data_IF_576776750736
#
_entry.id   IF_576776750736
#
_cell.length_a   1.000
_cell.length_b   1.000
_cell.length_c   1.000
_cell.angle_alpha   90.00
_cell.angle_beta   90.00
_cell.angle_gamma   90.00
#
_symmetry.space_group_name_H-M   'P 1'
#
loop_
_entity.id
_entity.type
_entity.pdbx_description
1 polymer ?
#
# COMPACT_ATOMS: atom_id res chain seq x y z
N UNK A 1 9.13 -39.50 -58.14
CA UNK A 1 9.56 -40.02 -57.17
C UNK A 1 9.06 -40.04 -55.90
N UNK A 2 7.70 -40.52 -55.66
CA UNK A 2 7.59 -41.30 -54.98
C UNK A 2 8.38 -41.29 -53.31
N UNK A 3 7.49 -41.29 -52.23
CA UNK A 3 6.44 -42.32 -51.72
C UNK A 3 5.83 -41.99 -50.49
N UNK A 4 4.57 -42.38 -50.34
CA UNK A 4 4.35 -42.94 -49.08
C UNK A 4 4.36 -42.15 -47.38
N UNK A 5 3.55 -41.65 -46.85
CA UNK A 5 1.93 -42.52 -46.47
C UNK A 5 2.56 -43.69 -45.39
N UNK A 6 2.22 -42.94 -44.53
CA UNK A 6 3.07 -44.06 -43.25
C UNK A 6 1.64 -44.09 -42.07
N UNK A 7 0.94 -45.20 -41.24
CA UNK A 7 -0.20 -45.31 -40.16
C UNK A 7 0.01 -44.50 -38.94
N UNK A 8 -1.11 -44.35 -38.65
CA UNK A 8 -1.33 -44.05 -37.29
C UNK A 8 -1.19 -45.25 -36.42
N UNK A 9 -0.68 -45.20 -35.31
CA UNK A 9 -0.23 -46.36 -33.97
C UNK A 9 -1.50 -45.60 -33.36
N UNK A 10 -2.36 -46.63 -32.97
CA UNK A 10 -3.34 -46.55 -32.09
C UNK A 10 -2.32 -46.70 -30.66
N UNK A 11 -2.71 -46.18 -29.01
CA UNK A 11 -2.20 -46.62 -28.42
C UNK A 11 -2.93 -48.28 -27.40
N UNK A 12 -1.57 -48.99 -27.34
CA UNK A 12 -2.23 -50.17 -26.52
C UNK A 12 -2.43 -50.32 -25.06
N UNK A 13 -3.74 -50.62 -25.14
CA UNK A 13 -4.55 -50.87 -23.35
C UNK A 13 -3.42 -52.25 -23.34
N UNK A 14 -2.83 -51.73 -21.57
CA UNK A 14 -2.65 -52.35 -20.78
C UNK A 14 -1.94 -52.23 -19.50
N UNK A 15 -2.36 -53.12 -18.35
CA UNK A 15 -3.13 -52.26 -17.49
C UNK A 15 -2.59 -52.05 -16.11
N UNK A 16 -2.65 -51.24 -15.47
CA UNK A 16 -2.35 -50.73 -14.31
C UNK A 16 -2.64 -50.06 -13.29
N UNK A 17 -3.88 -49.24 -13.70
CA UNK A 17 -5.01 -48.01 -12.85
C UNK A 17 -5.37 -48.42 -11.80
N UNK A 18 -5.34 -49.38 -11.25
CA UNK A 18 -5.94 -50.05 -10.14
C UNK A 18 -4.81 -49.99 -8.55
N UNK A 19 -3.83 -49.68 -8.74
CA UNK A 19 -2.83 -49.08 -7.13
C UNK A 19 -2.43 -47.92 -7.11
N UNK A 20 -2.82 -47.12 -8.29
CA UNK A 20 -2.49 -45.55 -7.49
C UNK A 20 -3.42 -44.92 -6.78
N UNK A 21 -4.78 -45.01 -7.02
CA UNK A 21 -5.92 -44.89 -6.73
C UNK A 21 -6.16 -44.74 -4.85
N UNK A 22 -5.45 -46.08 -4.57
CA UNK A 22 -5.32 -46.54 -2.99
C UNK A 22 -4.53 -45.72 -2.43
N UNK A 23 -3.73 -45.57 -3.04
CA UNK A 23 -2.64 -44.48 -2.50
C UNK A 23 -2.65 -43.25 -1.37
N UNK A 24 -3.74 -42.57 -3.11
CA UNK A 24 -4.05 -40.85 -2.70
C UNK A 24 -5.37 -41.48 -2.02
N UNK A 25 -6.04 -41.83 -0.99
CA UNK A 25 -7.12 -41.97 -0.43
C UNK A 25 -6.55 -42.11 0.83
N UNK A 26 -5.72 -42.51 0.83
CA UNK A 26 -5.10 -43.06 2.68
C UNK A 26 -4.63 -42.10 3.03
N UNK A 27 -3.87 -40.86 2.27
CA UNK A 27 -3.48 -39.83 2.57
C UNK A 27 -3.97 -38.68 2.88
N UNK A 28 -5.00 -38.71 1.75
CA UNK A 28 -6.28 -37.02 2.32
C UNK A 28 -7.04 -37.53 3.78
N UNK A 29 -6.85 -39.14 4.18
CA UNK A 29 -7.61 -39.03 5.35
C UNK A 29 -7.23 -39.17 6.88
N UNK A 30 -5.81 -38.86 6.70
CA UNK A 30 -4.67 -39.14 7.26
C UNK A 30 -4.41 -37.19 8.14
N UNK A 31 -4.81 -36.48 7.12
CA UNK A 31 -4.72 -35.06 7.09
C UNK A 31 -5.87 -34.61 7.38
N UNK A 32 -7.17 -35.05 7.21
CA UNK A 32 -8.14 -34.55 7.76
C UNK A 32 -8.28 -34.65 9.53
N UNK A 33 -7.83 -35.76 9.55
CA UNK A 33 -7.89 -36.20 11.30
C UNK A 33 -7.08 -35.32 12.03
N UNK A 34 -6.29 -34.58 11.72
CA UNK A 34 -5.24 -33.68 12.63
C UNK A 34 -5.39 -32.36 12.45
N UNK A 35 -6.70 -31.62 11.62
CA UNK A 35 -7.44 -30.88 11.33
C UNK A 35 -8.66 -30.69 12.20
N UNK A 36 -9.00 -31.79 12.90
CA UNK A 36 -9.90 -32.19 14.11
C UNK A 36 -9.21 -32.16 15.15
N UNK A 37 -8.41 -32.34 15.92
CA UNK A 37 -7.60 -32.41 16.65
C UNK A 37 -7.27 -31.70 17.68
N UNK A 38 -6.76 -30.07 16.83
CA UNK A 38 -6.42 -29.13 17.33
C UNK A 38 -7.58 -27.45 17.20
N UNK A 39 -8.95 -27.84 17.09
CA UNK A 39 -10.17 -26.71 16.93
C UNK A 39 -10.64 -26.72 18.52
N UNK A 40 -10.70 -26.06 19.00
CA UNK A 40 -11.76 -25.28 19.74
C UNK A 40 -11.70 -25.12 21.25
N UNK A 41 -11.86 -23.88 21.57
CA UNK A 41 -12.95 -23.36 22.81
C UNK A 41 -12.90 -22.12 22.60
N UNK A 42 -14.30 -21.99 22.92
CA UNK A 42 -15.31 -21.17 22.13
C UNK A 42 -15.33 -20.35 23.36
N UNK A 43 -16.30 -19.27 23.06
CA UNK A 43 -17.31 -18.48 24.26
C UNK A 43 -18.14 -16.93 23.45
N UNK A 44 -18.65 -16.65 22.72
CA UNK A 44 -19.61 -15.72 22.86
C UNK A 44 -19.67 -15.06 23.83
N UNK A 45 -20.65 -13.31 23.26
CA UNK A 45 -21.62 -12.91 23.74
C UNK A 45 -21.80 -11.25 23.46
N UNK A 46 -23.15 -10.78 22.83
CA UNK A 46 -22.81 -9.55 22.51
C UNK A 46 -23.81 -8.55 23.48
N UNK A 47 -23.66 -7.38 23.09
CA UNK A 47 -24.56 -6.06 23.76
C UNK A 47 -24.11 -5.27 25.01
N UNK A 48 -23.57 -4.35 24.99
CA UNK A 48 -24.71 -3.18 24.75
C UNK A 48 -24.18 -1.84 25.72
N UNK A 49 -23.89 -0.84 24.93
CA UNK A 49 -23.84 0.59 25.28
C UNK A 49 -22.60 1.62 25.40
N UNK A 50 -22.20 2.29 24.37
CA UNK A 50 -21.78 3.56 24.36
C UNK A 50 -22.22 4.77 25.83
N UNK A 51 -22.13 5.38 25.84
CA UNK A 51 -20.45 6.15 25.90
C UNK A 51 -19.68 6.69 26.81
N UNK A 52 -18.47 7.35 26.77
CA UNK A 52 -17.89 8.60 26.85
C UNK A 52 -16.51 8.43 26.87
N UNK A 53 -15.90 9.52 26.08
CA UNK A 53 -14.45 10.17 25.98
C UNK A 53 -14.12 9.44 27.28
N UNK A 54 -12.63 9.54 26.87
CA UNK A 54 -10.74 9.76 27.47
C UNK A 54 -10.11 9.29 27.08
N UNK A 55 -9.04 10.15 26.44
CA UNK A 55 -7.88 9.57 25.97
C UNK A 55 -6.61 8.94 27.26
N UNK A 56 -6.47 8.08 26.66
CA UNK A 56 -4.98 7.88 27.41
C UNK A 56 -3.61 7.17 26.60
N UNK A 57 -3.27 7.25 26.06
CA UNK A 57 -1.70 7.21 25.29
C UNK A 57 -1.25 6.72 26.32
N UNK A 58 -1.18 4.94 25.99
CA UNK A 58 0.36 4.09 26.92
C UNK A 58 1.18 3.81 26.10
N UNK A 59 2.60 4.98 26.41
CA UNK A 59 3.82 4.33 25.40
C UNK A 59 4.08 3.61 25.04
N UNK A 60 4.56 2.55 24.47
CA UNK A 60 5.57 1.52 24.78
C UNK A 60 6.67 2.31 24.04
N UNK A 61 7.59 3.31 24.52
CA UNK A 61 9.03 3.58 24.46
C UNK A 61 10.25 2.34 24.26
N UNK A 62 10.16 2.11 22.96
CA UNK A 62 11.45 0.85 23.53
C UNK A 62 11.99 1.50 21.83
N UNK A 63 13.17 2.26 21.78
CA UNK A 63 14.21 2.23 20.91
C UNK A 63 14.89 0.73 20.79
N UNK A 64 14.44 -0.18 19.69
CA UNK A 64 15.02 -1.13 19.20
C UNK A 64 14.67 -0.69 17.52
N UNK A 65 16.16 -1.33 16.97
CA UNK A 65 16.19 -1.44 15.58
C UNK A 65 15.20 -2.38 14.69
N UNK A 66 14.20 -2.64 14.90
CA UNK A 66 13.36 -3.48 14.78
C UNK A 66 12.46 -3.00 13.25
N UNK A 67 12.14 -3.20 12.58
CA UNK A 67 10.94 -2.85 11.64
C UNK A 67 10.28 -2.15 11.52
N UNK A 68 10.36 -0.69 11.32
CA UNK A 68 9.54 0.30 11.44
C UNK A 68 8.12 0.06 10.94
N UNK A 69 6.87 0.07 11.81
CA UNK A 69 5.73 -0.11 11.20
C UNK A 69 4.89 1.25 11.20
N UNK A 70 3.64 0.82 10.54
CA UNK A 70 2.64 1.94 10.49
C UNK A 70 2.14 2.35 12.05
N UNK A 71 2.00 4.06 12.53
CA UNK A 71 1.95 4.52 13.67
C UNK A 71 3.33 5.01 14.29
N UNK A 72 4.36 4.55 13.84
CA UNK A 72 6.04 4.60 14.60
C UNK A 72 5.93 6.23 13.88
N UNK A 73 6.72 7.36 14.70
CA UNK A 73 7.38 8.36 14.34
C UNK A 73 9.02 8.24 14.27
N UNK A 74 9.27 9.25 13.09
CA UNK A 74 10.50 9.29 13.11
C UNK A 74 11.12 10.54 13.01
N UNK A 75 12.11 11.25 12.57
CA UNK A 75 12.72 12.01 12.05
C UNK A 75 14.18 12.58 11.52
N UNK A 76 14.50 13.48 11.17
CA UNK A 76 16.01 13.42 9.96
C UNK A 76 16.95 13.21 11.27
N UNK A 77 18.13 12.41 10.65
CA UNK A 77 19.03 11.30 11.00
C UNK A 77 20.41 12.58 11.04
N UNK A 78 21.02 13.15 11.92
CA UNK A 78 22.30 14.29 11.67
C UNK A 78 23.20 13.39 11.60
N UNK A 79 23.27 12.52 11.38
CA UNK A 79 24.59 11.79 11.31
C UNK A 79 24.62 11.07 9.97
N UNK A 80 23.32 10.71 9.01
CA UNK A 80 22.89 10.60 8.13
C UNK A 80 22.55 11.29 7.33
N UNK A 81 22.64 12.36 7.31
CA UNK A 81 22.21 13.94 6.42
C UNK A 81 22.57 13.96 5.15
N UNK A 82 21.96 14.15 4.26
CA UNK A 82 20.75 14.48 4.59
C UNK A 82 19.39 13.43 4.36
N UNK A 83 19.56 12.42 3.54
CA UNK A 83 18.48 11.86 3.45
C UNK A 83 18.17 10.56 4.13
N UNK A 84 18.94 10.91 5.00
CA UNK A 84 19.03 9.46 6.97
C UNK A 84 17.91 9.79 7.69
N UNK A 85 16.87 9.05 8.00
CA UNK A 85 15.92 8.83 9.16
C UNK A 85 15.94 8.24 10.02
N UNK A 86 15.18 8.16 11.67
CA UNK A 86 15.89 7.60 12.45
C UNK A 86 14.18 7.31 13.28
N UNK A 87 14.07 6.35 13.89
CA UNK A 87 13.00 6.16 14.25
C UNK A 87 12.91 6.75 15.66
N UNK A 88 11.75 7.53 16.11
CA UNK A 88 11.75 8.54 17.18
C UNK A 88 10.40 8.28 17.95
N UNK A 89 10.33 8.78 19.77
CA UNK A 89 9.29 8.34 19.97
C UNK A 89 8.32 9.80 19.85
N UNK A 90 6.89 9.28 19.34
CA UNK A 90 5.99 10.84 18.40
C UNK A 90 5.99 11.81 19.50
N UNK A 91 6.50 11.90 20.95
CA UNK A 91 6.41 13.21 21.77
C UNK A 91 7.80 13.73 22.16
N UNK A 92 8.89 12.98 20.38
CA UNK A 92 10.03 13.85 20.65
C UNK A 92 9.95 15.12 20.08
N UNK A 93 10.61 16.16 20.26
CA UNK A 93 10.64 17.38 19.68
C UNK A 93 11.81 16.85 18.03
N UNK A 94 12.42 16.50 17.78
CA UNK A 94 13.07 15.77 16.75
C UNK A 94 12.10 14.98 15.83
N UNK A 95 11.37 14.42 16.24
CA UNK A 95 10.42 13.57 15.71
C UNK A 95 9.27 14.67 14.46
N UNK A 96 9.39 14.47 13.25
CA UNK A 96 8.75 15.24 12.49
C UNK A 96 7.38 14.78 11.38
N UNK A 97 7.75 13.72 11.53
CA UNK A 97 6.22 12.71 10.64
C UNK A 97 6.24 11.24 11.65
N UNK A 98 4.67 10.82 11.23
CA UNK A 98 4.24 9.59 11.70
C UNK A 98 4.09 9.07 10.39
N UNK A 99 4.55 7.45 10.71
CA UNK A 99 4.59 6.53 9.51
C UNK A 99 2.94 5.78 8.93
N UNK A 100 2.08 6.39 8.08
CA UNK A 100 0.79 5.63 7.64
C UNK A 100 0.88 4.63 6.98
N UNK A 101 1.89 3.88 6.21
CA UNK A 101 2.10 2.94 5.52
C UNK A 101 3.55 2.80 5.34
N UNK A 102 4.19 1.59 5.31
CA UNK A 102 5.71 1.02 5.19
C UNK A 102 5.44 0.20 4.08
N UNK A 103 6.39 0.26 2.73
CA UNK A 103 5.73 -0.61 1.46
C UNK A 103 7.19 -1.10 1.28
N UNK A 104 7.56 -2.15 1.24
CA UNK A 104 9.41 -2.23 0.37
C UNK A 104 9.26 -1.35 -0.72
N UNK A 105 10.67 -1.38 -0.53
CA UNK A 105 11.29 -0.19 -1.99
C UNK A 105 10.52 -0.50 -3.29
N UNK A 106 9.95 -0.06 -4.01
CA UNK A 106 9.49 0.17 -5.13
C UNK A 106 10.39 0.50 -6.22
N UNK A 107 11.40 -0.47 -7.04
CA UNK A 107 12.70 -0.09 -8.14
C UNK A 107 12.21 1.16 -9.31
N UNK A 108 10.69 1.32 -8.86
CA UNK A 108 10.18 2.71 -8.89
C UNK A 108 9.12 3.86 -8.37
N UNK A 109 10.20 4.73 -8.08
CA UNK A 109 9.85 5.58 -6.74
C UNK A 109 8.27 5.75 -7.25
N UNK A 110 8.00 6.42 -8.11
CA UNK A 110 6.57 6.72 -8.89
C UNK A 110 5.33 5.84 -8.17
N UNK A 111 5.82 4.56 -8.11
CA UNK A 111 4.64 3.28 -8.04
C UNK A 111 4.45 3.22 -6.70
N UNK A 112 4.89 3.67 -5.66
CA UNK A 112 4.17 3.76 -4.31
C UNK A 112 2.92 4.72 -3.71
N UNK A 113 1.94 3.98 -3.79
CA UNK A 113 0.87 4.25 -3.35
C UNK A 113 0.40 4.25 -1.76
N UNK A 114 0.88 5.77 -1.51
CA UNK A 114 0.82 6.38 -0.36
C UNK A 114 -1.04 6.07 -0.08
N UNK A 115 -1.55 6.21 1.20
CA UNK A 115 -2.82 6.11 1.74
C UNK A 115 -3.24 7.75 1.64
N UNK A 116 -4.48 8.06 1.70
CA UNK A 116 -4.76 9.41 1.74
C UNK A 116 -4.22 9.78 3.18
N UNK A 117 -4.18 11.26 2.74
CA UNK A 117 -3.36 11.65 4.26
C UNK A 117 -2.00 12.18 3.96
N UNK A 118 -1.40 11.26 3.63
CA UNK A 118 0.41 11.41 3.35
C UNK A 118 0.55 12.35 2.80
N UNK A 119 1.49 12.99 3.55
CA UNK A 119 2.39 14.46 3.25
C UNK A 119 3.42 14.58 2.85
N UNK A 120 4.04 13.17 3.10
CA UNK A 120 5.29 13.26 2.59
C UNK A 120 5.91 11.97 2.54
N UNK A 121 6.61 11.76 1.26
CA UNK A 121 7.06 9.75 1.16
C UNK A 121 8.41 9.65 0.75
N UNK A 122 9.02 9.09 1.97
CA UNK A 122 10.27 8.83 2.79
C UNK A 122 10.79 7.77 1.75
N UNK A 123 11.91 7.64 1.12
CA UNK A 123 12.69 6.46 0.99
C UNK A 123 13.94 6.00 2.22
N UNK A 124 13.66 5.21 2.71
CA UNK A 124 14.09 4.78 3.95
C UNK A 124 15.70 4.19 3.40
N UNK A 125 16.96 3.81 3.39
CA UNK A 125 17.60 3.20 3.82
C UNK A 125 18.18 2.22 4.83
N UNK A 126 17.45 1.33 4.98
CA UNK A 126 17.85 0.23 6.05
C UNK A 126 18.88 -0.30 6.15
N UNK A 127 19.90 0.06 6.95
CA UNK A 127 21.14 -0.30 7.11
C UNK A 127 21.28 -1.16 7.72
N UNK A 128 21.22 -2.74 7.63
CA UNK A 128 21.15 -3.74 8.33
C UNK A 128 22.47 -4.07 9.44
N UNK A 129 22.73 -3.60 10.22
CA UNK A 129 23.80 -3.92 11.18
C UNK A 129 24.44 -2.61 11.34
N UNK A 130 25.38 -2.11 12.15
CA UNK A 130 26.37 -1.32 13.13
C UNK A 130 27.34 -1.46 12.30
N UNK A 131 27.93 -1.56 10.74
CA UNK A 131 28.61 -0.80 9.89
C UNK A 131 27.94 0.52 9.55
N UNK A 132 28.65 1.36 10.50
CA UNK A 132 28.84 2.88 9.89
C UNK A 132 29.69 3.13 8.46
N UNK A 133 29.09 4.14 7.85
CA UNK A 133 29.91 5.04 6.74
C UNK A 133 29.34 4.07 5.20
N UNK A 134 28.55 3.95 5.09
CA UNK A 134 27.73 4.20 3.53
C UNK A 134 26.41 4.74 3.32
N UNK A 135 27.19 6.28 2.92
CA UNK A 135 25.91 6.89 2.17
C UNK A 135 25.83 6.64 0.98
N UNK A 136 24.91 5.75 0.55
CA UNK A 136 24.61 4.56 -0.47
C UNK A 136 24.10 3.60 -0.88
N UNK A 137 22.96 3.01 0.08
CA UNK A 137 22.37 2.07 0.51
C UNK A 137 21.35 2.33 -0.61
N UNK A 138 20.96 1.24 -0.98
CA UNK A 138 19.64 0.95 -1.88
C UNK A 138 19.00 0.65 -0.88
N UNK A 139 17.17 1.86 -1.00
CA UNK A 139 16.54 2.40 -0.06
C UNK A 139 15.54 0.85 -0.07
N UNK A 140 15.34 0.24 0.88
CA UNK A 140 15.16 -1.38 1.03
C UNK A 140 13.44 -1.02 1.62
N UNK A 141 12.71 0.01 1.69
CA UNK A 141 11.66 0.53 1.92
C UNK A 141 11.17 2.28 1.90
N UNK A 142 9.99 1.96 1.40
CA UNK A 142 9.34 3.24 1.20
C UNK A 142 8.24 3.72 2.25
N UNK A 143 8.61 4.82 2.97
CA UNK A 143 7.52 5.31 4.00
C UNK A 143 6.39 6.32 3.97
N UNK A 144 5.45 6.01 4.21
CA UNK A 144 4.48 7.05 3.89
C UNK A 144 4.12 7.80 4.54
N UNK A 145 4.37 9.18 5.01
CA UNK A 145 4.71 9.87 6.32
C UNK A 145 3.31 11.16 6.77
N UNK A 146 2.83 11.06 7.56
CA UNK A 146 1.86 12.47 7.64
C UNK A 146 3.05 13.49 8.53
N UNK A 147 3.14 13.95 8.26
CA UNK A 147 3.28 15.41 9.48
C UNK A 147 2.61 15.46 11.08
N UNK A 148 4.09 15.80 11.79
CA UNK A 148 3.42 15.98 13.09
C UNK A 148 3.08 17.24 13.08
N UNK A 149 3.24 18.26 12.72
CA UNK A 149 3.26 20.10 12.19
C UNK A 149 2.16 19.98 11.70
N UNK A 150 1.36 20.59 11.53
CA UNK A 150 0.53 21.58 10.76
C UNK A 150 1.75 22.34 9.30
N UNK A 151 1.33 22.35 8.48
CA UNK A 151 0.10 22.62 7.37
C UNK A 151 0.47 20.27 7.00
N UNK A 152 -0.57 20.14 6.56
CA UNK A 152 -1.12 18.87 5.76
C UNK A 152 -1.26 18.67 4.67
N UNK A 153 -0.20 19.10 3.65
CA UNK A 153 -0.40 18.85 2.32
C UNK A 153 -1.08 17.50 1.38
N UNK A 154 -0.56 16.41 2.12
CA UNK A 154 -1.90 15.08 1.84
C UNK A 154 -2.99 15.04 2.40
N UNK A 155 -3.63 16.51 3.02
CA UNK A 155 -5.54 16.30 3.15
C UNK A 155 -5.98 16.70 1.78
N UNK A 156 -7.20 16.37 1.86
CA UNK A 156 -8.14 16.65 0.96
C UNK A 156 -8.92 18.22 0.61
N UNK A 157 -7.99 18.80 -0.32
CA UNK A 157 -8.02 20.26 -0.66
C UNK A 157 -6.77 21.07 -0.24
N UNK A 158 -6.16 20.54 0.65
CA UNK A 158 -4.87 21.42 0.83
C UNK A 158 -3.87 21.57 0.03
N UNK A 159 -3.87 20.59 -1.20
CA UNK A 159 -2.90 20.85 -2.15
C UNK A 159 -1.15 20.60 -1.68
N UNK A 160 -0.56 19.97 -3.06
CA UNK A 160 0.64 19.55 -2.67
C UNK A 160 1.04 18.43 -2.51
N UNK A 161 0.27 18.02 -2.13
CA UNK A 161 0.53 16.16 -1.57
C UNK A 161 0.53 15.49 -3.26
N UNK A 162 -0.20 14.04 -2.69
CA UNK A 162 -0.56 12.95 -3.93
C UNK A 162 -1.96 13.72 -4.12
N UNK A 163 -1.68 13.64 -5.09
CA UNK A 163 -3.94 13.45 -5.51
C UNK A 163 -5.18 12.41 -4.43
N UNK A 164 -5.37 12.83 -4.68
CA UNK A 164 -6.92 12.16 -3.35
C UNK A 164 -8.13 12.34 -3.90
N UNK A 165 -9.09 12.33 -3.61
CA UNK A 165 -10.12 12.20 -3.59
C UNK A 165 -10.73 13.30 -2.99
N UNK A 166 -11.40 14.15 -2.95
CA UNK A 166 -11.51 15.37 -2.40
C UNK A 166 -10.51 16.86 -2.78
N UNK A 167 -9.22 16.61 -3.58
CA UNK A 167 -8.75 17.33 -3.93
C UNK A 167 -9.27 18.08 -5.19
N UNK A 168 -8.49 19.10 -5.57
CA UNK A 168 -8.77 20.33 -6.58
C UNK A 168 -7.77 20.13 -7.59
N UNK A 169 -8.22 20.04 -8.97
CA UNK A 169 -6.94 20.41 -9.94
C UNK A 169 -7.34 21.23 -10.88
N UNK A 170 -6.34 22.01 -11.70
CA UNK A 170 -6.34 22.94 -12.33
C UNK A 170 -6.98 22.85 -13.57
N UNK A 171 -7.08 23.52 -14.91
CA UNK A 171 -7.45 22.86 -16.06
C UNK A 171 -6.92 21.84 -17.23
N UNK A 172 -5.23 21.80 -16.09
CA UNK A 172 -3.95 21.15 -16.61
C UNK A 172 -4.46 19.90 -16.01
N UNK A 173 -4.81 19.49 -14.94
CA UNK A 173 -4.70 18.18 -14.26
C UNK A 173 -3.89 18.24 -13.03
N UNK A 174 -2.94 19.99 -12.90
CA UNK A 174 -2.32 20.31 -11.17
C UNK A 174 -3.37 20.69 -10.57
N UNK A 175 -2.36 19.54 -9.27
CA UNK A 175 -3.04 19.57 -7.92
C UNK A 175 -2.73 21.41 -7.60
N UNK A 176 -4.46 21.57 -7.22
CA UNK A 176 -3.79 22.95 -6.38
C UNK A 176 -4.75 22.89 -4.87
N UNK A 177 -4.52 23.98 -4.29
CA UNK A 177 -5.07 23.73 -2.87
C UNK A 177 -6.60 24.29 -3.23
N UNK A 178 -7.59 23.88 -2.43
CA UNK A 178 -9.19 23.63 -3.60
C UNK A 178 -9.84 25.37 -2.45
N UNK A 179 -9.18 25.46 -1.89
CA UNK A 179 -9.33 27.69 -1.23
C UNK A 179 -8.89 28.66 -2.60
N UNK A 180 -7.80 28.00 -3.26
CA UNK A 180 -7.49 28.91 -4.41
C UNK A 180 -8.28 28.19 -5.89
N UNK A 181 -9.02 27.51 -5.96
CA UNK A 181 -9.97 26.89 -7.29
C UNK A 181 -11.07 27.49 -7.15
N UNK A 182 -11.08 28.06 -8.78
CA UNK A 182 -12.10 29.05 -9.43
C UNK A 182 -12.87 28.08 -10.45
N UNK A 183 -13.35 28.83 -10.89
CA UNK A 183 -14.78 27.99 -12.12
C UNK A 183 -13.91 27.12 -12.90
N UNK A 184 -12.98 27.66 -13.46
CA UNK A 184 -12.50 26.58 -14.32
C UNK A 184 -11.26 25.22 -14.39
N UNK A 185 -11.61 25.39 -12.55
CA UNK A 185 -11.35 23.64 -11.78
C UNK A 185 -11.82 22.85 -11.79
N UNK A 186 -11.57 21.99 -11.34
CA UNK A 186 -12.46 20.28 -10.95
C UNK A 186 -12.14 20.25 -9.66
N UNK A 187 -12.98 19.43 -8.87
CA UNK A 187 -12.66 18.86 -7.65
C UNK A 187 -13.19 17.21 -7.96
N UNK A 188 -11.87 16.61 -7.63
CA UNK A 188 -11.71 15.21 -7.93
C UNK A 188 -12.64 14.55 -6.84
N UNK A 189 -13.33 13.17 -7.85
CA UNK A 189 -14.23 12.60 -7.18
C UNK A 189 -14.06 11.29 -6.72
N UNK A 190 -12.67 10.64 -7.36
CA UNK A 190 -12.34 9.67 -8.07
C UNK A 190 -10.89 9.56 -8.12
N UNK A 191 -10.25 8.80 -8.51
CA UNK A 191 -9.07 8.37 -9.43
C UNK A 191 -9.48 6.93 -9.56
N UNK A 192 -9.50 6.54 -11.05
CA UNK A 192 -9.32 5.10 -11.47
C UNK A 192 -8.20 4.54 -12.43
N UNK A 193 -8.29 3.72 -12.75
CA UNK A 193 -7.16 2.56 -13.24
C UNK A 193 -7.79 1.95 -14.83
N UNK A 194 -6.71 2.32 -15.59
CA UNK A 194 -6.98 1.37 -16.76
C UNK A 194 -7.69 0.38 -16.58
N UNK A 195 -9.09 0.51 -17.34
CA UNK A 195 -9.67 -0.54 -17.24
C UNK A 195 -10.75 -1.11 -16.28
N UNK A 196 -10.82 -0.54 -14.82
CA UNK A 196 -10.99 -0.82 -13.59
C UNK A 196 -12.07 0.63 -13.06
N UNK A 197 -13.30 0.40 -13.33
CA UNK A 197 -14.66 1.30 -13.06
C UNK A 197 -14.55 2.38 -13.42
N UNK A 198 -16.18 2.56 -13.62
CA UNK A 198 -16.74 3.88 -14.52
C UNK A 198 -16.50 5.20 -13.04
N UNK A 199 -16.60 6.04 -13.77
CA UNK A 199 -16.33 7.54 -13.11
C UNK A 199 -17.65 7.65 -12.12
N UNK A 200 -17.48 7.76 -10.67
CA UNK A 200 -18.05 7.94 -9.65
C UNK A 200 -19.80 9.11 -10.08
N UNK A 201 -20.73 8.79 -9.65
CA UNK A 201 -21.69 9.79 -9.76
C UNK A 201 -21.75 11.25 -9.67
N UNK A 202 -22.31 12.35 -10.45
CA UNK A 202 -21.42 13.59 -10.43
C UNK A 202 -20.43 13.93 -10.71
N UNK A 203 -19.35 13.33 -11.43
CA UNK A 203 -18.57 13.38 -12.11
C UNK A 203 -18.90 14.20 -13.50
N UNK A 204 -18.57 15.44 -13.78
CA UNK A 204 -18.70 16.23 -14.65
C UNK A 204 -17.51 15.43 -16.48
N UNK A 205 -16.45 15.77 -16.01
CA UNK A 205 -15.33 15.23 -16.76
C UNK A 205 -14.78 14.45 -16.21
N UNK A 206 -14.83 13.16 -16.85
CA UNK A 206 -13.37 11.88 -16.79
C UNK A 206 -12.06 12.52 -17.64
N UNK A 207 -11.54 13.16 -16.67
CA UNK A 207 -9.79 13.17 -17.62
C UNK A 207 -8.69 12.38 -17.71
N UNK A 208 -8.28 11.79 -18.68
CA UNK A 208 -7.29 10.44 -18.92
C UNK A 208 -6.22 11.43 -18.87
N UNK A 209 -5.38 10.75 -18.17
CA UNK A 209 -3.68 11.43 -18.38
C UNK A 209 -3.30 10.16 -19.00
N UNK A 210 -2.01 11.08 -19.14
CA UNK A 210 -0.93 10.44 -20.03
C UNK A 210 -0.48 9.04 -19.09
N UNK A 211 -0.26 7.74 -19.56
CA UNK A 211 0.38 7.08 -18.98
C UNK A 211 1.64 7.37 -18.17
N UNK A 212 1.77 7.63 -16.82
CA UNK A 212 3.15 7.74 -16.58
C UNK A 212 3.62 6.62 -15.81
N UNK A 213 4.76 6.16 -15.92
CA UNK A 213 5.41 5.08 -14.97
C UNK A 213 4.79 5.77 -13.67
N UNK A 214 4.29 4.38 -13.46
CA UNK A 214 4.34 4.62 -11.24
C UNK A 214 3.18 5.30 -10.86
N UNK A 215 2.47 6.00 -12.21
CA UNK A 215 1.20 6.47 -11.57
C UNK A 215 -0.18 5.22 -11.21
N UNK A 216 -0.60 4.71 -10.22
CA UNK A 216 -1.73 3.59 -10.70
C UNK A 216 -2.80 3.75 -10.89
N UNK A 217 -3.34 5.36 -11.05
CA UNK A 217 -4.69 5.60 -11.70
C UNK A 217 -4.10 6.23 -13.64
N UNK A 218 -5.02 6.05 -14.19
CA UNK A 218 -5.17 6.62 -15.48
C UNK A 218 -6.28 7.73 -15.70
N UNK A 219 -6.84 7.95 -14.67
CA UNK A 219 -8.23 8.72 -14.80
C UNK A 219 -8.72 9.40 -13.75
N UNK A 220 -8.57 10.16 -13.73
CA UNK A 220 -9.32 11.87 -12.85
C UNK A 220 -10.49 11.83 -13.34
N UNK A 221 -11.36 11.50 -12.14
CA UNK A 221 -12.55 11.95 -12.12
C UNK A 221 -13.36 13.14 -11.51
N UNK A 222 -13.30 14.43 -12.58
CA UNK A 222 -13.24 15.31 -12.34
C UNK A 222 -15.06 15.84 -12.26
N UNK A 223 -15.19 16.35 -10.94
CA UNK A 223 -16.67 17.27 -10.97
C UNK A 223 -16.24 19.27 -11.35
N UNK A 224 -16.30 19.70 -12.11
CA UNK A 224 -16.65 21.53 -12.35
C UNK A 224 -17.10 21.95 -10.77
N UNK A 225 -16.20 22.81 -10.44
CA UNK A 225 -16.46 24.34 -9.30
C UNK A 225 -17.03 24.80 -9.19
#
# INVERSE_FOLDING_TARGET
MAVQGGPQASPRKEPGCLRGLVALVVFIGIIYAIWWFTGGKDGDDEASSTPSVSASATGDGGGSSGEWKAGDCGGPDPDRAPDGYTALDCDDSDATFKALKIMDAAILPAAVQCPAGTDVVIEVSMSFGSDEKSSGGIPTDTVCGRNLSDDHPGDAGAGGGQLVKGDCVAADVAEIACGQAGSGDFKVLGLVDAGSARCPSGTTDPIQLTMVVGRPYDTVCGRKL
#
